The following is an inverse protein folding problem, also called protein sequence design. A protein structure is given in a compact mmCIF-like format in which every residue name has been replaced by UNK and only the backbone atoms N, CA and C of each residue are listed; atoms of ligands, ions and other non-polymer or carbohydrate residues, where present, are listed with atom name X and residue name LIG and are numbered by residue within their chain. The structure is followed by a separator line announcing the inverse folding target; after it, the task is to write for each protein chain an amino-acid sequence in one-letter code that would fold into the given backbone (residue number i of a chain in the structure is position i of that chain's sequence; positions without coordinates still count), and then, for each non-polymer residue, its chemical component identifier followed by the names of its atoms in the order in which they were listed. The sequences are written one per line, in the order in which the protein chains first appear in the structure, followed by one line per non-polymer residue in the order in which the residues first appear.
data_IF_247911996141
#
_entry.id   IF_247911996141
#
_cell.length_a   1.000
_cell.length_b   1.000
_cell.length_c   1.000
_cell.angle_alpha   90.00
_cell.angle_beta   90.00
_cell.angle_gamma   90.00
#
_symmetry.space_group_name_H-M   'P 1'
#
loop_
_entity.id
_entity.type
_entity.pdbx_description
1 polymer ?
#
# COMPACT_ATOMS: atom_id res chain seq x y z
N UNK A 1 13.72 -41.94 17.20
CA UNK A 1 12.54 -40.94 16.53
C UNK A 1 12.41 -39.79 17.44
N UNK A 2 12.69 -38.80 16.95
CA UNK A 2 12.80 -37.45 17.96
C UNK A 2 11.24 -36.95 17.92
N UNK A 3 10.90 -37.00 18.59
CA UNK A 3 9.64 -35.96 19.08
C UNK A 3 9.12 -35.35 17.97
N UNK A 4 8.69 -34.58 16.80
CA UNK A 4 8.36 -33.25 16.92
C UNK A 4 7.81 -32.70 17.59
N UNK A 5 7.93 -31.37 18.29
CA UNK A 5 7.25 -30.87 19.06
C UNK A 5 6.29 -29.64 18.34
N UNK A 6 4.88 -30.41 18.54
CA UNK A 6 4.14 -29.75 17.60
C UNK A 6 4.23 -28.10 18.03
N UNK A 7 4.65 -27.11 17.13
CA UNK A 7 4.61 -25.77 17.32
C UNK A 7 3.05 -25.24 17.34
N UNK A 8 2.92 -24.56 18.27
CA UNK A 8 1.47 -23.78 18.52
C UNK A 8 1.50 -22.43 17.98
N UNK A 9 0.52 -22.33 16.78
CA UNK A 9 0.59 -21.38 15.93
C UNK A 9 -0.23 -20.32 16.49
N UNK A 10 0.04 -18.79 17.03
CA UNK A 10 -1.38 -18.57 17.35
C UNK A 10 -1.37 -17.25 16.01
N UNK A 11 -2.67 -17.68 15.49
CA UNK A 11 -2.76 -17.09 14.42
C UNK A 11 -4.67 -17.06 14.56
N UNK A 12 -5.10 -16.12 13.95
CA UNK A 12 -6.69 -16.38 13.79
C UNK A 12 -7.03 -16.41 12.37
N UNK A 13 -7.38 -17.62 11.47
CA UNK A 13 -7.67 -17.26 10.42
C UNK A 13 -8.84 -16.35 9.94
N UNK A 14 -8.73 -15.67 8.63
CA UNK A 14 -9.47 -14.99 8.23
C UNK A 14 -10.56 -15.28 7.40
N UNK A 15 -11.74 -15.31 7.53
CA UNK A 15 -13.14 -15.40 6.52
C UNK A 15 -13.42 -14.34 6.32
N UNK A 16 -14.72 -14.56 5.46
CA UNK A 16 -15.73 -13.22 5.14
C UNK A 16 -16.31 -12.71 6.24
N UNK A 17 -16.84 -13.32 7.17
CA UNK A 17 -17.99 -13.15 8.55
C UNK A 17 -16.68 -12.12 9.46
N UNK A 18 -15.26 -12.84 9.11
CA UNK A 18 -14.71 -12.10 10.40
C UNK A 18 -14.01 -11.16 9.80
N UNK A 19 -13.93 -10.95 8.32
CA UNK A 19 -13.76 -9.34 8.01
C UNK A 19 -14.29 -8.74 8.40
N UNK A 20 -15.89 -8.95 7.50
CA UNK A 20 -17.20 -7.68 7.91
C UNK A 20 -16.96 -7.46 9.04
N UNK A 21 -16.67 -8.15 10.36
CA UNK A 21 -16.44 -8.11 11.39
C UNK A 21 -15.26 -6.89 11.68
N UNK A 22 -14.36 -7.15 11.27
CA UNK A 22 -13.15 -5.95 11.45
C UNK A 22 -13.40 -4.89 10.69
N UNK A 23 -13.76 -5.00 9.73
CA UNK A 23 -14.40 -3.89 8.77
C UNK A 23 -15.50 -3.04 9.62
N UNK A 24 -16.29 -3.67 10.24
CA UNK A 24 -17.75 -2.80 10.88
C UNK A 24 -16.96 -2.17 12.21
N UNK A 25 -15.90 -2.71 12.86
CA UNK A 25 -15.16 -2.54 14.20
C UNK A 25 -13.92 -1.11 13.89
N UNK A 26 -13.95 -0.93 13.06
CA UNK A 26 -12.87 -0.44 11.94
C UNK A 26 -12.89 1.16 12.29
N UNK A 27 -11.92 1.98 12.07
CA UNK A 27 -12.63 3.88 11.84
C UNK A 27 -13.17 4.22 10.41
N UNK A 28 -13.49 4.81 10.61
CA UNK A 28 -13.95 5.41 8.50
C UNK A 28 -15.13 4.81 8.64
N UNK A 29 -15.70 3.88 9.10
CA UNK A 29 -17.00 3.09 8.57
C UNK A 29 -17.99 3.84 8.32
N UNK A 30 -18.03 5.25 8.83
CA UNK A 30 -18.67 6.47 8.18
C UNK A 30 -18.55 7.62 7.65
N UNK A 31 -17.24 6.86 6.64
CA UNK A 31 -16.73 8.36 5.63
C UNK A 31 -17.63 8.13 4.83
N UNK A 32 -18.30 9.16 4.80
CA UNK A 32 -19.49 9.52 3.62
C UNK A 32 -18.63 9.31 2.39
N UNK A 33 -17.56 10.41 2.62
CA UNK A 33 -16.58 10.31 0.80
C UNK A 33 -15.94 9.39 0.65
N UNK A 34 -15.37 8.22 1.68
CA UNK A 34 -14.69 6.92 1.33
C UNK A 34 -15.77 6.28 0.78
N UNK A 35 -17.01 5.85 1.25
CA UNK A 35 -18.15 5.14 0.94
C UNK A 35 -18.44 5.54 -0.70
N UNK A 36 -18.71 6.59 -1.20
CA UNK A 36 -18.90 6.99 -2.61
C UNK A 36 -18.14 6.80 -3.28
N UNK A 37 -17.02 7.24 -2.87
CA UNK A 37 -15.64 6.78 -3.78
C UNK A 37 -15.75 5.28 -4.12
N UNK A 38 -15.75 4.16 -2.85
CA UNK A 38 -15.76 2.41 -3.44
C UNK A 38 -17.47 2.62 -4.06
N UNK A 39 -18.50 3.00 -3.78
CA UNK A 39 -19.48 3.28 -4.99
C UNK A 39 -19.27 2.96 -6.20
N UNK A 40 -18.79 4.12 -6.54
CA UNK A 40 -18.66 4.23 -8.11
C UNK A 40 -17.36 3.68 -8.32
N UNK A 41 -16.32 3.02 -7.54
CA UNK A 41 -14.79 2.26 -8.00
C UNK A 41 -15.63 0.75 -8.06
N UNK A 42 -16.55 0.93 -7.50
CA UNK A 42 -17.50 -1.15 -7.75
C UNK A 42 -17.87 -1.13 -9.11
N UNK A 43 -18.74 0.24 -9.91
CA UNK A 43 -19.08 0.76 -10.98
C UNK A 43 -18.38 0.29 -11.83
N UNK A 44 -17.08 0.12 -11.99
CA UNK A 44 -16.08 0.00 -13.02
C UNK A 44 -15.89 -2.08 -13.22
N UNK A 45 -16.54 -2.45 -12.65
CA UNK A 45 -16.27 -3.93 -12.61
C UNK A 45 -15.44 -4.38 -11.54
N UNK A 46 -15.21 -5.76 -12.27
CA UNK A 46 -13.84 -6.52 -11.79
C UNK A 46 -12.39 -5.45 -11.72
N UNK A 47 -12.55 -4.57 -12.17
CA UNK A 47 -10.70 -4.32 -12.29
C UNK A 47 -11.40 -2.90 -10.46
N UNK A 48 -12.18 -3.12 -10.00
CA UNK A 48 -12.47 -2.53 -8.86
C UNK A 48 -11.91 -2.94 -7.53
N UNK A 49 -11.38 -4.50 -7.71
CA UNK A 49 -10.59 -5.18 -7.07
C UNK A 49 -8.97 -4.59 -6.54
N UNK A 50 -9.01 -3.85 -7.44
CA UNK A 50 -7.46 -3.12 -7.20
C UNK A 50 -7.75 -2.30 -6.53
N UNK A 51 -9.04 -1.72 -5.47
CA UNK A 51 -8.92 -0.89 -4.34
C UNK A 51 -8.83 -1.34 -3.16
N UNK A 52 -8.47 -0.93 -2.39
CA UNK A 52 -7.29 -1.07 -0.87
C UNK A 52 -9.00 -1.13 0.28
N UNK A 53 -9.26 -2.41 0.86
CA UNK A 53 -10.12 -2.38 2.04
C UNK A 53 -10.02 -1.20 2.95
N UNK A 54 -11.69 -0.96 3.43
CA UNK A 54 -11.53 0.07 4.39
C UNK A 54 -10.57 -0.40 5.78
N UNK A 55 -10.31 -1.37 6.24
CA UNK A 55 -9.20 -1.96 7.48
C UNK A 55 -7.86 -1.12 7.08
N UNK A 56 -7.51 -1.68 5.75
CA UNK A 56 -6.30 -0.97 5.61
C UNK A 56 -6.21 0.56 5.45
N UNK A 57 -6.98 1.05 4.41
CA UNK A 57 -7.48 2.62 4.53
C UNK A 57 -7.41 3.21 5.75
N UNK A 58 -7.39 2.85 6.95
CA UNK A 58 -7.38 3.09 8.41
C UNK A 58 -6.56 2.83 9.08
N UNK A 59 -5.58 2.13 8.95
CA UNK A 59 -4.19 1.63 9.53
C UNK A 59 -3.71 2.50 8.45
N UNK A 60 -3.41 2.50 7.09
CA UNK A 60 -2.91 3.45 6.60
C UNK A 60 -2.59 5.19 7.80
N UNK A 61 -4.25 5.56 7.75
CA UNK A 61 -4.10 6.97 8.25
C UNK A 61 -3.64 7.29 9.53
N UNK A 62 -3.85 5.89 10.51
CA UNK A 62 -3.13 5.69 11.94
C UNK A 62 -2.11 6.01 11.76
N UNK A 63 -1.14 5.06 11.19
CA UNK A 63 -0.05 4.87 10.95
C UNK A 63 1.06 6.11 10.92
N UNK A 64 0.45 6.53 9.56
CA UNK A 64 0.95 8.23 9.17
C UNK A 64 1.17 9.03 10.08
N UNK A 65 0.16 9.37 10.35
CA UNK A 65 -0.41 9.79 12.03
C UNK A 65 0.59 9.54 13.18
N UNK A 66 0.58 8.52 13.42
CA UNK A 66 1.70 8.30 14.73
C UNK A 66 3.22 8.38 14.77
N UNK A 67 3.55 8.62 13.34
CA UNK A 67 5.00 8.54 12.76
C UNK A 67 5.33 9.89 12.82
N UNK A 68 4.28 11.11 12.30
CA UNK A 68 3.95 12.03 12.26
C UNK A 68 5.23 12.32 10.84
N UNK A 69 4.53 11.60 9.76
CA UNK A 69 5.02 11.61 8.70
C UNK A 69 4.71 13.44 7.79
N UNK A 70 5.09 13.40 7.41
CA UNK A 70 5.29 15.01 6.35
C UNK A 70 5.12 15.26 5.11
N UNK A 71 5.86 14.14 4.56
CA UNK A 71 6.12 13.84 3.04
C UNK A 71 5.83 12.71 3.15
N UNK A 72 4.68 12.23 1.83
CA UNK A 72 4.73 10.76 1.66
C UNK A 72 4.72 10.80 -0.23
N UNK A 73 5.06 9.47 -0.67
CA UNK A 73 4.84 9.04 -1.72
C UNK A 73 4.14 7.58 -2.12
N UNK A 74 3.17 7.96 -2.66
CA UNK A 74 2.65 6.67 -3.54
C UNK A 74 2.72 6.58 -4.87
N UNK A 75 3.08 4.93 -5.28
CA UNK A 75 3.22 4.64 -6.66
C UNK A 75 2.01 3.12 -6.90
N UNK A 76 1.26 3.57 -7.99
CA UNK A 76 -0.34 3.02 -7.90
C UNK A 76 -1.43 3.66 -7.54
N UNK A 77 -2.21 4.72 -7.80
CA UNK A 77 -3.15 5.43 -7.20
C UNK A 77 -4.56 4.94 -7.32
N UNK A 78 -4.96 4.29 -8.34
CA UNK A 78 -5.93 3.96 -8.98
C UNK A 78 -6.78 5.07 -9.49
N UNK A 79 -8.12 4.64 -8.25
CA UNK A 79 -9.30 5.71 -7.57
C UNK A 79 -9.37 6.34 -6.55
N UNK A 80 -8.02 6.74 -6.20
CA UNK A 80 -7.20 7.43 -5.17
C UNK A 80 -8.13 7.35 -3.67
N UNK A 81 -8.33 5.87 -3.45
CA UNK A 81 -9.15 5.89 -1.75
C UNK A 81 -7.88 5.36 -0.71
N UNK A 82 -6.35 4.83 -1.30
CA UNK A 82 -5.51 4.86 -0.14
C UNK A 82 -4.69 6.39 -0.31
N UNK A 83 -4.86 7.31 -1.37
CA UNK A 83 -4.03 8.65 -1.05
C UNK A 83 -4.69 9.14 -0.49
N UNK A 84 -6.02 9.10 -0.44
CA UNK A 84 -7.47 10.15 0.97
C UNK A 84 -6.83 9.79 1.95
N UNK A 85 -6.66 8.24 2.11
CA UNK A 85 -6.26 7.68 3.52
C UNK A 85 -5.12 8.53 4.09
N UNK A 86 -3.91 7.93 3.19
CA UNK A 86 -2.30 8.87 3.59
C UNK A 86 -2.41 10.28 3.50
N UNK A 87 -3.14 11.07 3.04
CA UNK A 87 -3.30 12.84 2.67
C UNK A 87 -3.63 12.86 3.81
N UNK A 88 -5.03 12.36 4.80
CA UNK A 88 -5.35 12.54 5.92
C UNK A 88 -4.84 12.31 7.51
N UNK A 89 -3.62 10.88 7.03
CA UNK A 89 -2.82 10.98 8.20
C UNK A 89 -1.87 11.95 8.41
N UNK A 90 -1.84 12.48 6.98
CA UNK A 90 -0.53 13.98 6.92
C UNK A 90 -1.15 15.23 7.73
N UNK A 91 -0.24 15.94 8.59
CA UNK A 91 -0.49 17.02 8.87
C UNK A 91 -1.29 18.27 7.65
N UNK A 92 -1.56 19.52 7.74
CA UNK A 92 -2.11 20.20 7.24
C UNK A 92 -1.15 20.55 6.18
N UNK A 93 0.44 20.78 6.64
CA UNK A 93 1.42 21.03 5.55
C UNK A 93 1.83 19.81 5.04
N UNK A 94 1.91 18.80 5.21
CA UNK A 94 1.58 17.82 4.51
C UNK A 94 1.82 17.92 3.40
N UNK A 95 2.43 17.07 2.48
CA UNK A 95 2.74 16.34 1.36
C UNK A 95 2.70 15.14 0.57
N UNK A 96 1.87 14.23 -0.37
CA UNK A 96 1.75 13.48 -1.00
C UNK A 96 2.41 14.01 -2.65
N UNK A 97 3.39 12.64 -3.18
CA UNK A 97 3.48 12.62 -4.69
C UNK A 97 2.79 11.27 -4.75
N UNK A 98 2.00 11.28 -6.16
CA UNK A 98 1.47 10.26 -6.32
C UNK A 98 1.53 9.89 -7.88
N UNK A 99 1.84 8.62 -8.29
CA UNK A 99 2.23 8.26 -9.31
C UNK A 99 1.40 7.34 -10.01
N UNK A 100 1.22 7.44 -11.64
CA UNK A 100 -0.20 6.73 -11.88
C UNK A 100 -0.13 6.67 -13.14
N UNK A 101 -0.10 5.64 -14.41
CA UNK A 101 -0.57 5.85 -15.61
C UNK A 101 -1.09 6.04 -15.93
N UNK A 102 -2.52 5.90 -15.76
CA UNK A 102 -4.14 6.16 -16.29
C UNK A 102 -4.59 7.45 -15.69
N UNK A 103 -4.81 7.56 -16.21
CA UNK A 103 -5.80 9.22 -16.87
C UNK A 103 -6.89 9.00 -16.23
N UNK A 104 -7.67 8.24 -16.64
CA UNK A 104 -9.43 8.15 -16.23
C UNK A 104 -9.69 7.66 -14.77
N UNK A 105 -8.68 6.95 -14.14
CA UNK A 105 -8.43 6.85 -12.51
C UNK A 105 -8.22 7.60 -11.92
N UNK A 106 -7.72 8.43 -12.31
CA UNK A 106 -6.84 9.42 -11.66
C UNK A 106 -7.73 10.80 -11.29
N UNK A 107 -8.67 10.84 -12.86
CA UNK A 107 -9.57 11.78 -13.09
C UNK A 107 -10.87 11.72 -11.49
N UNK A 108 -10.91 10.14 -11.38
CA UNK A 108 -12.19 9.98 -10.43
C UNK A 108 -11.43 10.17 -9.18
N UNK A 109 -10.18 10.20 -9.00
CA UNK A 109 -8.84 10.54 -7.95
C UNK A 109 -9.38 11.75 -7.56
N UNK A 110 -9.30 12.87 -8.58
CA UNK A 110 -8.83 14.52 -8.44
C UNK A 110 -10.06 14.26 -7.48
N UNK A 111 -10.99 14.22 -8.42
CA UNK A 111 -12.76 14.42 -8.03
C UNK A 111 -12.89 14.26 -6.71
N UNK A 112 -12.87 12.73 -6.09
CA UNK A 112 -12.75 12.58 -4.62
C UNK A 112 -11.78 13.24 -3.69
N UNK A 113 -10.53 13.36 -4.06
CA UNK A 113 -9.31 14.49 -3.23
C UNK A 113 -9.48 16.03 -3.16
N UNK A 114 -10.61 16.25 -3.66
CA UNK A 114 -11.55 17.50 -3.44
C UNK A 114 -12.73 17.44 -2.36
N UNK A 115 -13.50 16.42 -3.10
CA UNK A 115 -14.40 16.25 -2.22
C UNK A 115 -14.12 15.69 -0.34
N UNK A 116 -13.08 15.23 -0.41
CA UNK A 116 -12.31 14.94 0.54
C UNK A 116 -11.18 15.70 1.39
N UNK A 117 -11.21 17.00 0.47
CA UNK A 117 -10.45 18.62 1.36
C UNK A 117 -8.91 18.20 0.93
N UNK A 118 -8.80 17.00 0.92
CA UNK A 118 -7.05 17.13 0.72
C UNK A 118 -6.60 17.16 -0.50
N UNK A 119 -6.94 17.90 -1.65
CA UNK A 119 -6.36 17.89 -3.18
C UNK A 119 -5.24 18.83 -2.66
N UNK A 120 -5.14 19.68 -1.70
CA UNK A 120 -4.05 20.66 -1.57
C UNK A 120 -2.93 19.75 -1.11
N UNK A 121 -2.95 18.77 -0.41
CA UNK A 121 -1.43 17.84 -0.40
C UNK A 121 -0.77 17.26 -1.26
N UNK A 122 -1.92 16.87 -2.73
CA UNK A 122 -1.66 15.48 -3.61
C UNK A 122 -1.16 15.86 -4.62
N UNK A 123 -0.11 16.10 -5.02
CA UNK A 123 0.51 16.26 -6.27
C UNK A 123 0.65 14.66 -7.11
N UNK A 124 0.28 14.90 -8.15
CA UNK A 124 -0.14 13.49 -9.43
C UNK A 124 0.28 13.75 -10.46
N UNK A 125 1.37 12.70 -10.40
CA UNK A 125 2.69 12.43 -11.41
C UNK A 125 2.05 11.34 -12.92
N UNK A 126 1.64 12.12 -13.46
CA UNK A 126 1.20 10.80 -14.53
C UNK A 126 2.30 10.27 -15.49
N UNK A 127 1.88 8.67 -15.90
CA UNK A 127 3.31 8.20 -17.10
C UNK A 127 3.81 6.82 -15.70
N UNK A 128 4.85 6.20 -16.61
CA UNK A 128 5.20 5.69 -16.07
C UNK A 128 5.57 5.58 -14.72
N UNK A 129 5.83 4.47 -13.40
CA UNK A 129 6.05 4.97 -12.36
C UNK A 129 7.73 5.18 -12.01
N UNK A 130 8.50 3.93 -12.74
CA UNK A 130 9.53 3.97 -12.97
C UNK A 130 10.12 5.42 -13.34
N UNK A 131 10.29 6.28 -14.83
CA UNK A 131 10.21 7.24 -15.26
C UNK A 131 10.22 8.39 -14.23
N UNK A 132 9.13 8.37 -13.77
CA UNK A 132 8.80 9.60 -12.68
C UNK A 132 9.26 9.25 -11.48
N UNK A 133 9.88 8.28 -11.10
CA UNK A 133 10.85 8.02 -9.47
C UNK A 133 12.12 8.56 -9.77
N UNK A 134 12.93 8.36 -11.34
CA UNK A 134 14.11 8.11 -12.11
C UNK A 134 14.13 9.65 -11.95
N UNK A 135 13.25 10.84 -12.68
CA UNK A 135 13.15 11.98 -12.49
C UNK A 135 13.15 12.54 -11.21
N UNK A 136 12.91 12.11 -9.58
CA UNK A 136 13.10 12.61 -8.36
C UNK A 136 14.55 12.86 -8.17
N UNK A 137 14.54 14.13 -7.71
CA UNK A 137 15.70 14.57 -6.74
C UNK A 137 16.72 13.68 -5.95
N UNK A 138 17.76 13.09 -5.94
CA UNK A 138 18.55 12.74 -5.08
C UNK A 138 18.52 12.69 -4.05
N UNK A 139 18.75 12.35 -2.72
CA UNK A 139 18.81 12.71 -1.41
C UNK A 139 17.05 12.41 -0.88
N UNK A 140 17.45 12.28 0.67
CA UNK A 140 15.80 11.29 1.19
C UNK A 140 15.08 12.87 1.71
N UNK A 141 13.92 12.35 1.42
CA UNK A 141 12.54 13.26 0.82
C UNK A 141 11.83 13.04 1.83
N UNK A 142 10.99 11.27 1.93
CA UNK A 142 10.23 10.79 2.35
C UNK A 142 10.19 10.62 3.47
N UNK A 143 9.15 10.34 4.33
CA UNK A 143 9.13 9.51 5.99
C UNK A 143 8.04 8.45 5.55
N UNK A 144 7.30 8.58 4.39
CA UNK A 144 6.56 7.03 4.13
C UNK A 144 6.39 7.41 2.29
N UNK A 145 6.52 5.72 2.31
CA UNK A 145 6.01 5.44 1.05
C UNK A 145 4.86 4.17 0.87
N UNK A 146 3.97 4.40 -0.01
CA UNK A 146 3.34 3.17 -0.20
C UNK A 146 3.39 2.63 -1.89
N UNK A 147 3.76 1.29 -1.90
CA UNK A 147 3.32 0.75 -3.21
C UNK A 147 2.77 -0.23 -3.60
N UNK A 148 2.08 -0.14 -4.41
CA UNK A 148 1.04 -0.57 -4.63
C UNK A 148 0.73 -0.14 -6.57
N UNK A 149 1.25 -1.05 -7.63
CA UNK A 149 0.95 -0.98 -8.94
C UNK A 149 1.68 -2.12 -9.30
N UNK A 150 2.55 -2.11 -10.46
CA UNK A 150 2.53 -3.15 -11.16
C UNK A 150 4.00 -4.22 -10.77
N UNK A 151 3.34 -5.17 -10.39
CA UNK A 151 3.37 -6.29 -9.15
C UNK A 151 5.44 -6.76 -9.27
N UNK A 152 5.10 -6.95 -11.20
CA UNK A 152 6.80 -7.07 -11.57
C UNK A 152 8.18 -6.45 -11.53
N UNK A 153 7.35 -4.93 -11.08
CA UNK A 153 8.24 -3.47 -11.17
C UNK A 153 8.68 -3.42 -9.78
N UNK A 154 8.29 -4.01 -8.85
CA UNK A 154 8.09 -3.77 -7.09
C UNK A 154 9.46 -3.85 -6.59
N UNK A 155 10.14 -4.61 -7.12
CA UNK A 155 11.99 -4.60 -6.99
C UNK A 155 12.70 -3.09 -7.04
N UNK A 156 11.93 -2.82 -8.87
CA UNK A 156 12.56 -2.05 -9.03
C UNK A 156 12.41 -0.63 -8.35
N UNK A 157 10.57 -0.35 -8.32
CA UNK A 157 10.35 0.51 -6.89
C UNK A 157 10.88 0.95 -5.99
N UNK A 158 11.18 -0.58 -5.30
CA UNK A 158 11.96 -0.75 -4.03
C UNK A 158 13.04 0.64 -4.36
N UNK A 159 14.22 -0.13 -5.00
CA UNK A 159 15.54 0.41 -5.38
C UNK A 159 15.74 1.51 -5.83
N UNK A 160 14.83 2.02 -6.35
CA UNK A 160 14.31 3.95 -6.33
C UNK A 160 13.82 4.00 -5.88
N UNK A 161 13.38 4.18 -4.07
CA UNK A 161 12.40 4.66 -3.54
C UNK A 161 13.04 4.56 -2.10
N UNK A 162 14.03 3.29 -1.99
CA UNK A 162 14.89 3.80 -0.58
C UNK A 162 15.61 4.25 -0.48
N UNK A 163 16.67 4.91 -1.68
CA UNK A 163 17.65 5.90 -1.96
C UNK A 163 16.95 7.40 -1.40
N UNK A 164 15.28 7.98 -1.36
CA UNK A 164 14.79 9.00 -1.40
C UNK A 164 14.41 9.10 -0.01
N UNK A 165 13.77 7.76 0.78
CA UNK A 165 13.79 7.71 2.05
C UNK A 165 14.52 8.07 3.18
N UNK A 166 13.64 8.81 4.24
CA UNK A 166 14.33 9.06 5.73
C UNK A 166 15.14 8.29 6.42
N UNK A 167 15.95 8.39 7.16
CA UNK A 167 16.12 7.00 8.84
C UNK A 167 14.79 7.19 9.10
N UNK A 168 14.62 6.16 9.52
CA UNK A 168 13.13 5.47 10.70
C UNK A 168 11.81 5.89 9.61
N UNK A 169 12.20 5.87 8.13
CA UNK A 169 10.76 6.07 7.71
C UNK A 169 10.15 4.80 7.08
N UNK A 170 9.06 4.63 6.80
CA UNK A 170 8.23 3.61 6.00
C UNK A 170 8.17 3.17 4.91
N UNK A 171 8.49 2.13 4.51
CA UNK A 171 8.07 1.77 3.14
C UNK A 171 6.74 0.37 3.38
N UNK A 172 6.09 0.92 2.71
CA UNK A 172 5.11 -0.40 2.83
C UNK A 172 4.61 -0.81 1.10
N UNK A 173 4.34 -2.05 1.35
CA UNK A 173 4.18 -2.92 -0.23
C UNK A 173 2.47 -3.70 0.02
N UNK A 174 1.71 -3.63 -0.95
CA UNK A 174 0.75 -4.02 -0.80
C UNK A 174 0.39 -5.62 -1.59
N UNK A 175 -0.56 -6.38 -1.19
CA UNK A 175 -0.82 -7.89 -1.93
C UNK A 175 0.33 -8.44 -1.75
N UNK A 176 1.17 -8.51 -0.71
CA UNK A 176 2.52 -9.36 -0.56
C UNK A 176 1.74 -10.89 -0.09
N UNK A 177 0.55 -11.40 0.28
CA UNK A 177 0.82 -12.88 0.71
C UNK A 177 -0.19 -12.73 -0.96
N UNK A 178 -0.61 -12.33 -1.80
CA UNK A 178 -0.71 -12.70 -2.87
C UNK A 178 -2.24 -13.65 -3.54
N UNK A 179 -2.90 -13.00 -2.04
CA UNK A 179 -4.57 -13.95 -2.46
C UNK A 179 -4.14 -15.42 -1.32
N UNK A 180 -2.90 -15.43 -0.86
CA UNK A 180 -2.82 -16.49 0.34
C UNK A 180 -2.50 -17.88 -1.09
N UNK A 181 -1.65 -17.50 -2.21
CA UNK A 181 -1.60 -18.38 -2.81
C UNK A 181 0.40 -18.69 -2.65
N UNK A 182 0.71 -17.24 -2.49
CA UNK A 182 2.55 -18.24 -1.74
C UNK A 182 2.86 -18.86 -1.54
N UNK A 183 3.89 -20.18 -1.75
CA UNK A 183 3.99 -21.41 -1.38
C UNK A 183 3.53 -22.75 -1.89
N UNK A 184 2.52 -22.10 -2.77
CA UNK A 184 2.60 -23.25 -3.48
C UNK A 184 3.12 -23.33 -5.07
N UNK A 185 3.65 -24.48 -5.91
CA UNK A 185 4.56 -24.79 -7.36
C UNK A 185 3.36 -23.89 -8.31
N UNK A 186 2.35 -24.62 -8.79
CA UNK A 186 1.41 -24.57 -9.53
C UNK A 186 1.29 -22.63 -9.53
N UNK A 187 1.16 -22.35 -8.28
CA UNK A 187 0.24 -20.69 -8.33
C UNK A 187 1.57 -19.40 -8.60
N UNK A 188 2.94 -20.10 -8.22
CA UNK A 188 4.22 -19.59 -8.70
C UNK A 188 4.87 -19.41 -9.87
N UNK A 189 3.93 -19.81 -10.52
CA UNK A 189 3.97 -19.90 -11.86
C UNK A 189 3.16 -18.76 -12.42
N UNK A 190 3.00 -17.72 -12.13
CA UNK A 190 2.24 -16.46 -12.58
C UNK A 190 3.38 -15.22 -12.05
N UNK A 191 3.45 -14.56 -13.27
CA UNK A 191 4.95 -13.53 -12.92
C UNK A 191 4.72 -12.71 -11.67
N UNK A 192 3.54 -12.67 -10.92
CA UNK A 192 3.00 -11.16 -10.28
C UNK A 192 3.58 -12.47 -9.12
N UNK A 193 3.50 -13.54 -8.67
CA UNK A 193 3.02 -13.97 -7.64
C UNK A 193 4.91 -14.57 -7.75
N UNK A 194 5.77 -14.61 -8.62
CA UNK A 194 7.31 -15.03 -8.38
C UNK A 194 7.50 -13.69 -8.08
N UNK A 195 7.46 -12.05 -8.81
CA UNK A 195 7.76 -11.39 -8.15
C UNK A 195 7.88 -11.07 -6.91
N UNK A 196 6.49 -10.82 -6.29
CA UNK A 196 6.19 -10.52 -5.11
C UNK A 196 6.79 -12.09 -3.90
N UNK A 197 6.84 -13.31 -4.32
CA UNK A 197 8.00 -13.93 -3.21
C UNK A 197 9.52 -13.56 -3.60
N UNK A 198 10.14 -13.27 -4.82
CA UNK A 198 11.06 -12.84 -4.71
C UNK A 198 11.17 -12.06 -3.85
N UNK A 199 10.91 -10.66 -4.09
CA UNK A 199 10.74 -9.46 -3.03
C UNK A 199 10.47 -9.48 -1.09
N UNK A 200 9.87 -10.56 -1.13
CA UNK A 200 9.08 -11.07 0.23
C UNK A 200 10.46 -11.65 1.02
N UNK A 201 11.04 -12.51 0.13
CA UNK A 201 12.71 -13.38 0.23
C UNK A 201 13.71 -12.04 0.56
N UNK A 202 14.18 -10.84 -0.28
CA UNK A 202 15.04 -10.03 -0.38
C UNK A 202 14.84 -9.53 0.61
N UNK A 203 13.84 -8.90 0.90
CA UNK A 203 13.18 -7.73 1.80
C UNK A 203 13.75 -8.54 3.48
N UNK A 204 13.48 -9.64 4.02
CA UNK A 204 13.80 -10.61 4.82
C UNK A 204 14.84 -10.66 5.40
N UNK A 205 16.07 -10.54 4.28
CA UNK A 205 17.66 -10.61 4.13
C UNK A 205 18.31 -8.90 4.03
N UNK A 206 17.24 -8.27 3.71
CA UNK A 206 17.85 -6.71 3.34
C UNK A 206 18.64 -5.95 4.48
N UNK A 207 19.83 -5.66 5.07
CA UNK A 207 20.21 -4.85 5.65
C UNK A 207 20.18 -3.31 6.40
N UNK A 208 19.42 -3.11 5.04
CA UNK A 208 19.02 -1.63 5.17
C UNK A 208 17.45 -1.17 5.66
N UNK A 209 17.16 -2.07 5.49
CA UNK A 209 15.82 -2.29 6.47
C UNK A 209 15.20 -3.27 7.29
N UNK A 210 14.82 -3.22 8.54
CA UNK A 210 13.58 -4.20 9.24
C UNK A 210 12.46 -4.20 8.53
N UNK A 211 12.07 -5.30 8.36
CA UNK A 211 10.24 -5.48 7.93
C UNK A 211 9.60 -6.77 8.33
N UNK A 212 8.44 -6.47 8.64
CA UNK A 212 7.63 -7.64 8.81
C UNK A 212 6.38 -7.60 7.77
N UNK A 213 6.40 -8.90 7.26
CA UNK A 213 4.60 -9.07 6.77
C UNK A 213 3.19 -9.04 7.75
N UNK A 214 2.50 -8.00 7.38
CA UNK A 214 1.28 -8.17 8.14
C UNK A 214 0.13 -9.08 7.11
N UNK A 215 -1.07 -9.53 7.98
CA UNK A 215 -2.00 -9.89 7.33
C UNK A 215 -3.33 -8.73 7.53
N UNK A 216 -2.88 -7.78 6.87
CA UNK A 216 -4.24 -6.76 6.59
C UNK A 216 -4.62 -6.70 5.31
N UNK A 217 -5.51 -6.85 4.74
CA UNK A 217 -6.08 -6.98 3.24
C UNK A 217 -5.51 -8.46 2.67
N UNK A 218 -4.97 -7.89 1.75
CA UNK A 218 -3.93 -9.26 0.87
C UNK A 218 -2.54 -8.96 1.41
N UNK A 219 -2.27 -8.75 2.52
CA UNK A 219 -0.68 -8.94 3.05
C UNK A 219 0.06 -7.31 2.37
N UNK A 220 0.07 -6.80 3.96
CA UNK A 220 1.31 -5.82 3.56
C UNK A 220 2.44 -6.14 4.21
N UNK A 221 3.66 -5.81 3.39
CA UNK A 221 5.04 -5.43 3.77
C UNK A 221 5.21 -4.49 4.54
N UNK A 222 5.59 -4.18 5.61
CA UNK A 222 6.01 -2.80 6.28
C UNK A 222 7.78 -2.83 6.41
N UNK A 223 8.38 -1.93 5.72
CA UNK A 223 9.70 -1.57 5.83
C UNK A 223 10.05 -0.44 6.36
N UNK A 224 10.75 -0.71 7.78
CA UNK A 224 11.55 0.39 8.44
C UNK A 224 13.02 0.64 7.53
N UNK A 225 13.39 1.75 7.32
CA UNK A 225 14.44 2.46 6.83
C UNK A 225 15.55 2.76 7.66
N UNK A 226 16.83 1.97 8.09
CA UNK A 226 17.69 2.02 8.99
C UNK A 226 18.88 3.17 8.97
#
# INVERSE_FOLDING_TARGET
MKARTKQILKYTPLNDRLFRYICACGAGRHDRVLEALRVETAALGEIAEMQIGPDQGAFLTILIAAIGARTAIEVGTFTGYSSICIARGLPANGRLLCLDASQEWTDIARRYWAKAGVAGKIELRLGPAIENLKKLKAGRQFDFAFIDAHKPEYDDYYELVLPRMRKNSLILFDNMLWGGRLGSRRRMAHPNGRAIDQLNRKLARDKRVESVLLSIGDGVRMCRVL
#
